data_IF_031344217137
#
_entry.id   IF_031344217137
#
_cell.length_a   1.000
_cell.length_b   1.000
_cell.length_c   1.000
_cell.angle_alpha   90.00
_cell.angle_beta   90.00
_cell.angle_gamma   90.00
#
_symmetry.space_group_name_H-M   'P 1'
#
loop_
_entity.id
_entity.type
_entity.pdbx_description
1 polymer ?
#
# COMPACT_ATOMS: atom_id res chain seq x y z
N UNK A 1 1.27 -16.62 -9.81
CA UNK A 1 2.17 -15.04 -8.97
C UNK A 1 0.91 -14.25 -9.12
N UNK A 2 0.69 -13.97 -7.78
CA UNK A 2 -1.19 -13.09 -7.95
C UNK A 2 -0.65 -11.54 -7.32
N UNK A 3 -0.21 -11.08 -8.13
CA UNK A 3 -0.14 -9.51 -7.58
C UNK A 3 -2.17 -9.12 -7.29
N UNK A 4 -2.75 -9.31 -6.34
CA UNK A 4 -4.11 -9.08 -5.98
C UNK A 4 -3.90 -7.94 -4.63
N UNK A 5 -4.73 -6.85 -5.55
CA UNK A 5 -4.60 -5.69 -4.36
C UNK A 5 -5.57 -5.70 -3.76
N UNK A 6 -6.59 -6.56 -3.30
CA UNK A 6 -7.48 -6.55 -2.26
C UNK A 6 -6.76 -7.17 -0.71
N UNK A 7 -5.50 -7.51 -1.06
CA UNK A 7 -4.49 -7.91 -0.04
C UNK A 7 -3.78 -6.59 0.77
N UNK A 8 -3.93 -5.30 0.12
CA UNK A 8 -4.03 -4.06 0.68
C UNK A 8 -4.92 -3.91 1.64
N UNK A 9 -5.52 -3.74 2.57
CA UNK A 9 -6.30 -3.90 3.61
C UNK A 9 -6.69 -1.91 3.76
N UNK A 10 -7.74 -1.29 3.91
CA UNK A 10 -8.07 0.19 3.73
C UNK A 10 -8.87 0.42 4.77
N UNK A 11 -8.53 1.56 6.02
CA UNK A 11 -9.06 1.83 6.97
C UNK A 11 -9.34 3.52 7.31
N UNK A 12 -10.67 3.65 6.69
CA UNK A 12 -10.83 5.06 6.61
C UNK A 12 -10.60 5.63 8.86
N UNK A 13 -10.06 6.41 8.71
CA UNK A 13 -9.82 6.70 10.64
C UNK A 13 -10.66 7.99 10.46
N UNK A 14 -11.63 8.39 11.09
CA UNK A 14 -12.15 9.58 11.57
C UNK A 14 -13.12 10.46 10.69
N UNK A 15 -14.32 9.78 10.39
CA UNK A 15 -15.78 10.31 10.17
C UNK A 15 -15.85 12.36 10.93
N UNK A 16 -15.60 12.09 12.21
CA UNK A 16 -15.62 13.23 13.61
C UNK A 16 -14.62 13.88 12.94
N UNK A 17 -13.67 14.13 12.92
CA UNK A 17 -11.92 14.90 12.48
C UNK A 17 -12.37 15.80 10.93
N UNK A 18 -12.04 16.94 10.66
CA UNK A 18 -12.17 17.54 9.36
C UNK A 18 -11.28 17.18 8.55
N UNK A 19 -10.80 15.57 9.08
CA UNK A 19 -9.18 15.32 8.43
C UNK A 19 -9.20 14.06 7.82
N UNK A 20 -10.03 13.67 6.96
CA UNK A 20 -10.01 12.66 6.26
C UNK A 20 -8.66 11.61 6.09
N UNK A 21 -8.87 10.40 7.10
CA UNK A 21 -7.19 10.05 7.57
C UNK A 21 -7.39 8.39 7.32
N UNK A 22 -6.47 7.98 6.07
CA UNK A 22 -6.72 6.66 5.57
C UNK A 22 -5.34 6.09 6.12
N UNK A 23 -5.80 4.63 7.02
CA UNK A 23 -4.91 3.77 7.26
C UNK A 23 -4.76 2.83 6.64
N UNK A 24 -3.60 2.13 5.90
CA UNK A 24 -3.50 1.19 5.18
C UNK A 24 -2.53 0.17 5.61
N UNK A 25 -2.58 -1.03 5.81
CA UNK A 25 -1.33 -2.12 5.82
C UNK A 25 -2.10 -3.33 4.75
N UNK A 26 -1.04 -4.29 4.63
CA UNK A 26 -0.80 -5.29 3.82
C UNK A 26 -1.47 -6.65 4.80
N UNK A 27 -2.50 -7.16 4.64
CA UNK A 27 -3.26 -8.60 5.14
C UNK A 27 -2.02 -9.33 5.80
N UNK A 28 -0.52 -9.89 4.91
CA UNK A 28 0.43 -10.55 5.65
C UNK A 28 1.24 -9.70 6.67
N UNK A 29 1.18 -8.39 6.90
CA UNK A 29 2.07 -7.67 7.75
C UNK A 29 1.09 -6.45 8.29
N UNK A 30 0.88 -7.49 9.08
CA UNK A 30 -0.71 -6.28 9.94
C UNK A 30 0.16 -5.36 10.72
N UNK A 31 1.47 -5.42 11.31
CA UNK A 31 2.61 -4.60 12.18
C UNK A 31 2.87 -3.45 10.95
N UNK A 32 2.85 -3.80 9.83
CA UNK A 32 3.11 -2.71 8.64
C UNK A 32 2.14 -1.85 8.52
N UNK A 33 2.11 -0.68 9.22
CA UNK A 33 0.57 -0.14 8.83
C UNK A 33 1.46 1.80 8.47
N UNK A 34 0.49 2.12 7.80
CA UNK A 34 0.33 3.64 7.15
C UNK A 34 -0.87 4.53 7.05
N UNK A 35 -0.51 5.61 7.82
CA UNK A 35 -1.31 6.46 7.27
C UNK A 35 -1.01 7.54 6.45
N UNK A 36 -2.30 7.85 5.52
CA UNK A 36 -1.82 9.09 4.94
C UNK A 36 -3.38 9.66 4.42
N UNK A 37 -3.34 11.12 3.57
CA UNK A 37 -4.49 11.81 3.46
C UNK A 37 -5.70 11.03 2.25
N UNK A 38 -4.93 10.30 1.81
CA UNK A 38 -5.50 9.61 0.72
C UNK A 38 -4.73 7.77 0.44
N UNK A 39 -5.63 6.94 0.36
CA UNK A 39 -5.64 5.16 0.08
C UNK A 39 -4.20 5.38 -0.75
N UNK A 40 -4.12 6.07 -2.16
CA UNK A 40 -3.09 5.65 -2.68
C UNK A 40 -1.53 6.42 -1.85
N UNK A 41 -1.76 7.56 -1.61
CA UNK A 41 -0.70 8.06 -0.46
C UNK A 41 -0.23 7.35 0.61
N UNK A 42 -1.23 6.77 1.22
CA UNK A 42 -0.79 5.74 2.64
C UNK A 42 0.05 4.72 1.73
N UNK A 43 -0.45 4.22 0.18
CA UNK A 43 0.12 2.60 -0.06
C UNK A 43 0.82 3.01 -0.50
N UNK A 44 1.58 3.92 -1.24
CA UNK A 44 2.79 4.32 -1.75
C UNK A 44 3.78 4.65 -0.72
N UNK A 45 3.65 4.76 0.02
CA UNK A 45 4.22 4.99 1.67
C UNK A 45 4.78 3.61 2.36
N UNK A 46 3.76 3.00 2.77
CA UNK A 46 3.84 1.37 2.80
C UNK A 46 4.65 0.73 1.72
N UNK A 47 4.42 0.79 0.57
CA UNK A 47 4.90 0.09 -0.63
C UNK A 47 6.89 0.54 0.25
N UNK A 48 6.76 1.81 -0.30
CA UNK A 48 8.56 2.65 -0.01
C UNK A 48 9.42 1.41 1.56
N UNK A 49 8.33 1.74 1.93
CA UNK A 49 8.89 1.06 3.62
C UNK A 49 8.85 -0.24 3.44
N UNK A 50 8.26 -1.10 3.32
CA UNK A 50 8.11 -2.59 2.64
C UNK A 50 9.50 -2.76 1.61
N UNK A 51 10.01 -1.97 0.26
CA UNK A 51 11.37 -2.18 0.09
C UNK A 51 12.65 -1.96 0.48
N UNK A 52 12.19 -0.88 1.94
CA UNK A 52 13.24 -0.48 2.50
C UNK A 52 13.88 -1.44 3.55
N UNK A 53 12.98 -2.40 3.94
CA UNK A 53 12.75 -3.36 4.83
C UNK A 53 13.73 -4.83 4.07
N UNK A 54 12.85 -4.64 2.86
CA UNK A 54 13.39 -5.75 2.39
C UNK A 54 14.95 -6.05 1.76
N UNK A 55 16.03 -4.61 2.03
CA UNK A 55 17.25 -4.62 1.92
C UNK A 55 17.89 -5.31 3.05
N UNK A 56 17.39 -5.10 4.34
CA UNK A 56 17.49 -5.73 5.81
C UNK A 56 17.38 -7.12 5.68
N UNK A 57 16.34 -7.88 5.61
CA UNK A 57 15.69 -9.08 5.46
C UNK A 57 17.05 -10.04 4.98
N UNK A 58 17.30 -10.69 6.14
CA UNK A 58 18.35 -12.15 5.72
C UNK A 58 17.94 -13.49 5.20
N UNK A 59 16.45 -13.25 5.57
CA UNK A 59 15.61 -14.92 5.65
C UNK A 59 15.02 -14.89 4.11
N UNK A 60 15.45 -15.71 3.33
CA UNK A 60 15.03 -15.67 1.60
C UNK A 60 13.34 -15.94 1.48
N UNK A 61 12.79 -16.31 2.49
CA UNK A 61 11.38 -16.60 2.59
C UNK A 61 10.25 -15.72 2.53
N UNK A 62 10.93 -14.48 3.95
CA UNK A 62 10.75 -13.60 4.02
C UNK A 62 10.50 -12.78 2.88
N UNK A 63 12.01 -12.41 2.48
CA UNK A 63 11.96 -11.58 1.89
C UNK A 63 10.93 -11.56 0.55
N UNK A 64 11.06 -13.16 -0.29
CA UNK A 64 10.03 -13.54 -1.33
C UNK A 64 8.63 -13.11 -1.05
N UNK A 65 7.89 -12.61 0.81
CA UNK A 65 6.49 -12.43 1.14
C UNK A 65 6.85 -11.47 0.93
N UNK A 66 8.05 -10.14 1.94
CA UNK A 66 7.74 -8.87 1.19
C UNK A 66 7.71 -8.30 -0.23
N UNK A 67 8.40 -9.08 -0.83
CA UNK A 67 8.84 -8.72 -2.64
C UNK A 67 7.17 -9.18 -3.09
N UNK A 68 6.45 -10.02 -2.34
CA UNK A 68 5.35 -10.16 -2.98
C UNK A 68 4.14 -9.34 -2.37
N UNK A 69 4.49 -8.75 -1.13
CA UNK A 69 3.63 -7.50 -0.96
C UNK A 69 3.54 -6.44 -1.25
N UNK A 70 5.12 -5.87 -1.78
CA UNK A 70 5.53 -4.95 -2.37
C UNK A 70 4.36 -4.63 -4.20
N UNK A 71 4.54 -6.20 -4.28
CA UNK A 71 3.83 -6.36 -6.00
C UNK A 71 2.28 -5.77 -5.79
N UNK A 72 1.67 -6.96 -4.77
CA UNK A 72 0.35 -6.68 -4.32
C UNK A 72 0.02 -5.10 -4.60
N UNK A 73 0.72 -4.08 -3.56
CA UNK A 73 1.24 -2.82 -3.01
C UNK A 73 1.23 -2.30 -4.80
N UNK A 74 1.91 -2.25 -5.49
CA UNK A 74 1.95 -1.90 -6.85
C UNK A 74 0.88 -1.75 -7.60
N UNK A 75 0.09 -3.57 -7.87
CA UNK A 75 -1.22 -3.50 -8.60
C UNK A 75 -1.95 -3.09 -8.06
N UNK A 76 -2.44 -2.46 -6.65
CA UNK A 76 -3.42 -1.44 -5.87
C UNK A 76 -3.39 -0.07 -6.61
N UNK A 77 -1.63 0.42 -6.78
CA UNK A 77 -1.88 1.94 -7.11
C UNK A 77 -2.04 1.75 -8.77
N UNK A 78 -1.75 0.83 -9.64
CA UNK A 78 -1.67 0.52 -10.66
C UNK A 78 -3.09 0.45 -11.46
N UNK A 79 -4.27 -0.25 -10.65
CA UNK A 79 -5.60 -0.10 -10.73
C UNK A 79 -6.31 1.40 -10.39
N UNK A 80 -6.05 1.84 -8.98
CA UNK A 80 -6.17 3.52 -8.79
C UNK A 80 -5.70 3.84 -9.61
N UNK A 81 -4.77 4.21 -10.58
CA UNK A 81 -4.52 4.75 -12.07
C UNK A 81 -5.27 4.80 -12.49
N UNK A 82 -5.98 3.50 -13.41
CA UNK A 82 -6.66 2.75 -14.42
C UNK A 82 -8.18 3.36 -14.03
N UNK A 83 -8.25 3.66 -13.11
CA UNK A 83 -9.87 4.05 -12.39
C UNK A 83 -10.11 5.27 -12.48
N UNK A 84 -8.56 6.51 -11.88
CA UNK A 84 -8.28 7.65 -12.29
C UNK A 84 -8.07 8.09 -13.24
N UNK A 85 -8.25 8.51 -14.43
CA UNK A 85 -6.81 8.72 -15.08
C UNK A 85 -6.94 10.36 -14.78
N UNK A 86 -5.72 10.64 -14.56
CA UNK A 86 -5.12 12.26 -14.12
C UNK A 86 -5.79 13.20 -15.20
N UNK A 87 -6.55 14.37 -14.59
CA UNK A 87 -7.31 15.26 -15.64
C UNK A 87 -6.11 15.59 -16.53
N UNK A 88 -6.55 15.34 -18.18
CA UNK A 88 -5.41 16.22 -18.95
C UNK A 88 -5.44 17.43 -19.01
N UNK A 89 -4.15 17.51 -18.10
CA UNK A 89 -3.62 19.01 -18.55
C UNK A 89 -4.04 19.66 -19.75
N UNK A 90 -4.80 20.29 -19.68
CA UNK A 90 -5.13 21.55 -21.22
C UNK A 90 -4.73 22.70 -20.95
#
# INVERSE_FOLDING_TARGET
MSNDPRRIIIIEICDACSSHMFRVHHQNFPEMQHEGPSAEQAVEHLAERMAADLDCVPDPSHREAVQLAIDDARAFLDAKRAVHPAPAAQ
#
